data_IF_994009379877
#
_entry.id   IF_994009379877
#
_cell.length_a   1.000
_cell.length_b   1.000
_cell.length_c   1.000
_cell.angle_alpha   90.00
_cell.angle_beta   90.00
_cell.angle_gamma   90.00
#
_symmetry.space_group_name_H-M   'P 1'
#
loop_
_entity.id
_entity.type
_entity.pdbx_description
1 polymer ?
#
# COMPACT_ATOMS: atom_id res chain seq x y z
N UNK A 1 -38.98 11.73 -16.00
CA UNK A 1 -38.26 13.58 -15.85
C UNK A 1 -36.93 12.86 -15.60
N UNK A 2 -36.55 13.67 -16.66
CA UNK A 2 -34.32 13.51 -17.04
C UNK A 2 -34.19 13.37 -15.57
N UNK A 3 -34.55 14.80 -15.20
CA UNK A 3 -33.36 15.49 -13.76
C UNK A 3 -33.37 14.34 -12.75
N UNK A 4 -34.92 13.83 -12.27
CA UNK A 4 -35.02 12.77 -11.71
C UNK A 4 -33.86 11.19 -11.80
N UNK A 5 -34.07 11.16 -13.07
CA UNK A 5 -33.31 9.85 -13.80
C UNK A 5 -31.94 10.31 -13.47
N UNK A 6 -31.10 11.40 -14.09
CA UNK A 6 -29.49 12.14 -13.52
C UNK A 6 -29.55 11.53 -12.11
N UNK A 7 -30.29 12.20 -10.94
CA UNK A 7 -30.05 12.15 -9.55
C UNK A 7 -29.68 10.90 -9.63
N UNK A 8 -30.95 10.17 -10.27
CA UNK A 8 -30.94 8.87 -9.52
C UNK A 8 -29.50 7.50 -9.84
N UNK A 9 -29.56 7.53 -11.29
CA UNK A 9 -27.94 7.64 -11.57
C UNK A 9 -26.81 7.46 -10.79
N UNK A 10 -26.97 9.37 -10.51
CA UNK A 10 -25.82 9.83 -9.61
C UNK A 10 -25.33 9.01 -8.01
N UNK A 11 -26.56 8.94 -7.24
CA UNK A 11 -26.92 8.29 -6.27
C UNK A 11 -26.41 6.81 -6.74
N UNK A 12 -26.59 6.19 -7.60
CA UNK A 12 -26.42 4.86 -7.63
C UNK A 12 -24.87 4.93 -8.09
N UNK A 13 -24.26 5.80 -8.59
CA UNK A 13 -22.57 5.37 -8.89
C UNK A 13 -21.77 5.91 -7.92
N UNK A 14 -22.47 6.92 -6.72
CA UNK A 14 -21.72 6.98 -5.93
C UNK A 14 -21.52 5.90 -4.82
N UNK A 15 -23.03 4.95 -4.32
CA UNK A 15 -22.97 4.18 -4.06
C UNK A 15 -21.80 2.86 -4.61
N UNK A 16 -21.78 2.60 -5.45
CA UNK A 16 -21.19 1.70 -5.87
C UNK A 16 -19.63 1.51 -5.87
N UNK A 17 -18.90 3.43 -6.15
CA UNK A 17 -17.72 4.31 -5.78
C UNK A 17 -17.83 3.68 -4.55
N UNK A 18 -18.54 4.27 -3.28
CA UNK A 18 -18.20 3.97 -1.84
C UNK A 18 -17.98 2.43 -1.58
N UNK A 19 -19.12 1.41 -2.02
CA UNK A 19 -18.66 0.04 -2.11
C UNK A 19 -17.46 -0.86 -2.46
N UNK A 20 -16.71 0.17 -3.75
CA UNK A 20 -15.37 -0.62 -3.98
C UNK A 20 -14.51 -0.17 -3.10
N UNK A 21 -14.25 1.65 -3.16
CA UNK A 21 -13.53 1.77 -1.81
C UNK A 21 -13.40 0.65 -0.54
N UNK A 22 -14.08 0.60 0.33
CA UNK A 22 -14.97 -0.46 1.34
C UNK A 22 -13.73 -1.42 0.73
N UNK A 23 -14.67 -2.11 -0.45
CA UNK A 23 -13.57 -3.33 -0.95
C UNK A 23 -11.88 -3.42 -0.61
N UNK A 24 -11.39 -2.25 -1.81
CA UNK A 24 -10.31 -1.99 -1.64
C UNK A 24 -9.64 -2.12 0.26
N UNK A 25 -10.01 -1.00 0.91
CA UNK A 25 -9.77 -0.83 2.22
C UNK A 25 -10.01 -2.19 2.99
N UNK A 26 -10.93 -3.37 2.95
CA UNK A 26 -10.92 -5.16 2.91
C UNK A 26 -9.88 -5.69 2.60
N UNK A 27 -9.48 -5.39 1.31
CA UNK A 27 -8.04 -6.31 0.93
C UNK A 27 -6.97 -5.52 1.45
N UNK A 28 -6.50 -4.36 1.72
CA UNK A 28 -5.21 -4.26 2.77
C UNK A 28 -5.64 -4.52 4.21
N UNK A 29 -6.58 -4.39 4.79
CA UNK A 29 -7.02 -5.02 6.11
C UNK A 29 -6.63 -6.65 6.20
N UNK A 30 -7.22 -7.57 4.65
CA UNK A 30 -6.82 -8.72 4.60
C UNK A 30 -5.14 -9.35 5.01
N UNK A 31 -4.01 -7.96 4.21
CA UNK A 31 -2.88 -8.33 4.55
C UNK A 31 -2.42 -8.21 5.76
N UNK A 32 -2.81 -7.09 6.64
CA UNK A 32 -2.54 -7.25 8.01
C UNK A 32 -3.59 -8.31 9.06
N UNK A 33 -4.34 -8.81 8.12
CA UNK A 33 -4.94 -10.30 8.91
C UNK A 33 -3.97 -11.03 8.85
N UNK A 34 -3.17 -11.14 8.17
CA UNK A 34 -1.71 -12.43 7.50
C UNK A 34 -1.19 -12.25 8.72
N UNK A 35 -0.73 -10.95 9.37
CA UNK A 35 0.85 -10.63 10.00
C UNK A 35 -0.22 -10.89 11.40
N UNK A 36 -1.38 -10.63 11.82
CA UNK A 36 -2.02 -11.10 13.23
C UNK A 36 -2.04 -12.81 13.31
N UNK A 37 -2.58 -13.74 12.59
CA UNK A 37 -2.31 -14.50 12.89
C UNK A 37 -1.20 -15.93 12.80
N UNK A 38 -0.55 -14.97 12.21
CA UNK A 38 1.18 -15.99 12.09
C UNK A 38 2.33 -14.97 13.10
N UNK A 39 3.14 -15.63 13.67
CA UNK A 39 4.20 -14.84 14.16
C UNK A 39 5.69 -14.36 13.21
N UNK A 40 5.73 -14.99 11.71
CA UNK A 40 5.98 -14.15 11.13
C UNK A 40 6.01 -15.13 9.51
N UNK A 41 5.42 -14.15 8.66
CA UNK A 41 4.73 -14.24 7.48
C UNK A 41 5.95 -14.25 6.45
N UNK A 42 5.98 -15.71 5.83
CA UNK A 42 7.20 -15.91 5.03
C UNK A 42 7.11 -15.21 3.42
N UNK A 43 7.54 -14.66 2.81
CA UNK A 43 7.44 -13.92 1.38
C UNK A 43 6.44 -15.20 0.39
N UNK A 44 6.47 -16.59 0.37
CA UNK A 44 5.83 -17.04 0.18
C UNK A 44 4.28 -16.90 0.37
N UNK A 45 4.12 -17.16 1.89
CA UNK A 45 2.69 -16.94 1.81
C UNK A 45 1.65 -15.23 1.78
N UNK A 46 2.75 -14.43 1.91
CA UNK A 46 2.68 -13.31 1.24
C UNK A 46 1.82 -13.22 -0.20
N UNK A 47 3.02 -13.70 -1.41
CA UNK A 47 2.45 -13.33 -2.72
C UNK A 47 1.37 -15.04 -3.01
N UNK A 48 0.93 -15.53 -2.31
CA UNK A 48 0.13 -16.06 -2.75
C UNK A 48 -1.47 -15.62 -1.69
N UNK A 49 -1.15 -14.76 -0.41
CA UNK A 49 -2.49 -14.17 -0.98
C UNK A 49 -2.38 -13.05 -1.37
N UNK A 50 -1.56 -12.03 -1.66
CA UNK A 50 -2.02 -10.88 -2.61
C UNK A 50 -2.12 -11.29 -3.88
N UNK A 51 -1.85 -12.73 -4.74
CA UNK A 51 -2.33 -13.01 -5.84
C UNK A 51 -3.43 -13.28 -6.02
N UNK A 52 -4.33 -13.77 -5.03
CA UNK A 52 -5.41 -14.01 -4.72
C UNK A 52 -6.84 -13.03 -5.08
N UNK A 53 -5.69 -11.56 -4.33
CA UNK A 53 -6.63 -10.52 -4.60
C UNK A 53 -6.16 -9.49 -5.94
N UNK A 54 -5.05 -9.73 -6.66
CA UNK A 54 -4.33 -9.10 -7.64
C UNK A 54 -5.66 -9.51 -9.42
N UNK A 55 -5.56 -10.92 -8.91
CA UNK A 55 -6.48 -11.80 -10.03
C UNK A 55 -8.05 -10.79 -10.07
N UNK A 56 -8.35 -10.60 -9.04
CA UNK A 56 -9.64 -9.77 -9.43
C UNK A 56 -9.96 -8.78 -9.90
N UNK A 57 -9.05 -7.85 -10.04
CA UNK A 57 -9.06 -6.15 -10.51
C UNK A 57 -7.91 -5.90 -10.95
N UNK A 58 -7.89 -5.34 -12.47
CA UNK A 58 -7.09 -5.08 -12.94
C UNK A 58 -6.06 -3.67 -12.76
N UNK A 59 -7.30 -2.94 -11.90
CA UNK A 59 -6.88 -1.30 -11.44
C UNK A 59 -5.95 -1.28 -10.07
N UNK A 60 -5.75 -2.84 -9.25
CA UNK A 60 -4.98 -2.96 -8.48
C UNK A 60 -3.70 -3.35 -8.91
N UNK A 61 -2.61 -2.47 -8.91
CA UNK A 61 -1.34 -2.29 -8.95
C UNK A 61 -0.24 -3.02 -8.15
N UNK A 62 -0.43 -3.14 -6.94
CA UNK A 62 0.60 -3.69 -6.15
C UNK A 62 -0.15 -4.08 -4.71
N UNK A 63 0.17 -5.17 -3.50
CA UNK A 63 0.28 -4.82 -2.18
C UNK A 63 1.94 -5.21 -1.99
N UNK A 64 1.48 -3.99 -0.82
CA UNK A 64 2.98 -3.86 -0.15
C UNK A 64 2.96 -4.45 1.44
N UNK A 65 4.19 -5.01 2.43
CA UNK A 65 4.31 -4.95 3.31
C UNK A 65 5.40 -4.01 3.61
N UNK A 66 5.67 -3.44 4.77
CA UNK A 66 6.27 -1.92 4.68
C UNK A 66 6.65 -2.15 6.58
N UNK A 67 7.51 -2.81 7.00
CA UNK A 67 7.85 -2.85 8.70
C UNK A 67 8.78 -1.74 9.17
N UNK A 68 8.02 -1.54 10.58
CA UNK A 68 9.35 -0.32 11.05
C UNK A 68 10.37 -1.21 11.57
N UNK A 69 11.53 -0.66 11.38
CA UNK A 69 12.78 -1.49 11.38
C UNK A 69 13.56 -0.48 12.17
N UNK A 70 14.25 -0.95 13.18
CA UNK A 70 15.58 -0.07 13.88
C UNK A 70 16.71 -0.73 13.38
N UNK A 71 17.65 0.50 13.06
CA UNK A 71 19.34 0.35 13.26
C UNK A 71 19.61 -0.66 13.35
N UNK A 72 19.23 -1.67 14.48
CA UNK A 72 20.03 -2.55 14.94
C UNK A 72 19.69 -3.75 14.69
N UNK A 73 18.57 -3.70 14.25
CA UNK A 73 17.74 -5.04 12.98
C UNK A 73 18.11 -5.14 11.29
N UNK A 74 18.72 -3.71 11.26
CA UNK A 74 18.64 -4.00 9.35
C UNK A 74 19.01 -4.84 8.91
N UNK A 75 20.98 -4.95 9.56
CA UNK A 75 21.46 -6.30 9.14
C UNK A 75 21.03 -7.83 9.46
N UNK A 76 20.50 -8.17 10.34
CA UNK A 76 19.71 -9.25 10.04
C UNK A 76 18.32 -9.53 9.16
N UNK A 77 17.39 -8.21 8.52
CA UNK A 77 16.90 -8.57 7.97
C UNK A 77 17.07 -8.27 6.24
N UNK A 78 18.14 -7.37 6.14
CA UNK A 78 19.07 -7.65 4.80
C UNK A 78 19.74 -9.10 4.70
N UNK A 79 20.22 -10.12 5.54
CA UNK A 79 20.77 -11.25 5.26
C UNK A 79 19.82 -11.99 5.21
N UNK A 80 18.82 -12.14 5.73
CA UNK A 80 17.73 -13.17 5.90
C UNK A 80 17.24 -12.82 4.22
N UNK A 81 16.71 -11.73 3.93
CA UNK A 81 16.09 -11.41 2.64
C UNK A 81 16.96 -12.30 1.78
N UNK A 82 18.58 -11.84 1.60
CA UNK A 82 19.24 -12.32 0.66
C UNK A 82 19.47 -13.57 0.61
N UNK A 83 19.22 -14.76 1.88
CA UNK A 83 19.24 -15.91 1.84
C UNK A 83 17.74 -16.36 1.67
N UNK A 84 16.94 -15.62 1.51
CA UNK A 84 15.55 -16.16 0.69
C UNK A 84 15.74 -16.15 -1.03
N UNK A 85 17.18 -15.91 -1.43
CA UNK A 85 17.21 -15.48 -2.92
C UNK A 85 17.26 -13.80 -3.15
N UNK A 86 16.78 -13.29 -2.42
CA UNK A 86 17.04 -11.17 -2.79
C UNK A 86 18.43 -11.26 -2.92
N UNK A 87 19.58 -12.04 -3.61
CA UNK A 87 20.91 -11.50 -3.41
C UNK A 87 21.63 -10.01 -3.32
N UNK A 88 20.68 -8.89 -3.90
CA UNK A 88 21.18 -7.75 -3.85
C UNK A 88 20.43 -7.27 -2.49
N UNK A 89 19.55 -7.62 -1.99
CA UNK A 89 18.55 -7.11 -1.20
C UNK A 89 19.28 -6.00 -0.15
N UNK A 90 19.32 -4.85 0.19
CA UNK A 90 19.68 -3.75 0.66
C UNK A 90 18.87 -2.48 1.18
N UNK A 91 18.86 -1.86 1.95
CA UNK A 91 18.05 -0.66 2.19
C UNK A 91 18.21 0.27 1.20
N UNK A 92 17.36 0.71 0.42
CA UNK A 92 17.77 2.32 -0.65
C UNK A 92 16.83 3.52 -0.26
N UNK A 93 17.28 4.31 -0.85
CA UNK A 93 16.58 5.47 -0.92
C UNK A 93 16.63 6.18 -2.49
N UNK A 94 16.19 7.19 -2.99
CA UNK A 94 16.56 7.81 -3.91
C UNK A 94 16.98 8.85 -3.94
N UNK A 95 18.15 9.05 -4.59
CA UNK A 95 19.20 10.30 -4.73
C UNK A 95 18.25 11.66 -5.37
N UNK A 96 19.02 12.54 -5.60
CA UNK A 96 18.49 13.74 -5.99
C UNK A 96 18.60 13.51 -7.68
N UNK A 97 19.07 12.32 -8.14
CA UNK A 97 19.30 12.15 -9.75
C UNK A 97 17.72 10.90 -9.47
N UNK A 98 17.06 10.89 -9.25
CA UNK A 98 15.96 9.53 -8.98
C UNK A 98 16.85 8.00 -9.05
N UNK A 99 17.82 7.87 -8.57
CA UNK A 99 18.53 6.64 -8.53
C UNK A 99 18.38 5.92 -7.23
N UNK A 100 18.30 4.58 -7.59
CA UNK A 100 18.44 3.93 -6.06
C UNK A 100 19.55 3.67 -5.50
N UNK A 101 20.07 4.51 -3.94
CA UNK A 101 21.49 4.20 -3.51
C UNK A 101 21.05 3.59 -2.19
N UNK A 102 22.07 3.07 -1.52
CA UNK A 102 22.31 2.44 -0.22
C UNK A 102 21.60 3.39 0.95
N UNK A 103 21.00 3.18 1.62
CA UNK A 103 20.14 4.20 2.62
C UNK A 103 21.21 4.67 3.46
N UNK A 104 21.10 5.52 4.03
CA UNK A 104 22.05 6.26 5.48
C UNK A 104 21.72 5.82 6.53
N UNK A 105 23.00 5.23 7.62
CA UNK A 105 22.70 5.20 8.91
C UNK A 105 21.64 5.91 9.58
N UNK A 106 20.42 5.27 10.10
CA UNK A 106 19.65 6.16 11.01
C UNK A 106 18.47 5.46 11.93
N UNK A 107 18.24 5.75 12.72
CA UNK A 107 17.13 5.46 13.74
C UNK A 107 16.50 4.42 13.69
N UNK A 108 15.66 4.42 12.43
CA UNK A 108 14.36 3.52 11.51
C UNK A 108 14.34 3.58 10.76
N UNK A 109 13.80 2.58 10.27
CA UNK A 109 13.11 2.38 8.56
C UNK A 109 11.93 1.87 8.03
N UNK A 110 11.30 2.10 7.64
CA UNK A 110 10.23 1.86 6.50
C UNK A 110 10.50 1.11 5.20
N UNK A 111 11.37 -0.10 5.05
CA UNK A 111 11.87 -0.35 3.47
C UNK A 111 10.73 -1.23 3.72
N UNK A 112 9.95 -1.43 1.96
CA UNK A 112 9.21 -2.41 0.97
C UNK A 112 9.86 -4.18 1.40
N UNK A 113 9.59 -4.65 2.53
CA UNK A 113 9.93 -5.96 2.64
C UNK A 113 9.39 -7.35 1.44
N UNK A 114 8.02 -6.97 1.13
CA UNK A 114 7.38 -7.35 0.37
C UNK A 114 6.63 -6.72 -0.40
N UNK A 115 6.55 -7.10 -1.90
CA UNK A 115 5.73 -6.44 -2.72
C UNK A 115 5.28 -7.41 -3.65
N UNK A 116 3.95 -7.58 -4.14
CA UNK A 116 3.05 -8.22 -5.47
C UNK A 116 2.64 -7.21 -5.96
N UNK A 117 2.39 -7.50 -7.63
CA UNK A 117 3.25 -8.82 -8.20
C UNK A 117 4.81 -8.15 -8.36
N UNK A 118 5.84 -9.27 -8.06
CA UNK A 118 6.94 -9.13 -7.77
C UNK A 118 7.82 -8.68 -9.36
N UNK A 119 7.50 -8.77 -10.33
CA UNK A 119 7.85 -8.82 -11.74
C UNK A 119 7.28 -7.17 -11.86
N UNK A 120 8.31 -6.49 -12.24
CA UNK A 120 8.25 -4.98 -12.42
C UNK A 120 8.29 -4.16 -11.16
N UNK A 121 8.53 -4.54 -10.22
CA UNK A 121 8.35 -4.05 -8.62
C UNK A 121 9.84 -4.61 -7.94
N UNK A 122 10.33 -5.35 -8.48
CA UNK A 122 11.76 -6.02 -7.87
C UNK A 122 12.48 -4.77 -7.46
N UNK A 123 12.84 -3.80 -8.09
CA UNK A 123 13.65 -2.57 -7.73
C UNK A 123 13.29 -1.92 -6.41
N UNK A 124 11.73 -2.12 -6.44
CA UNK A 124 11.07 -1.31 -4.91
C UNK A 124 11.62 -2.17 -3.85
N UNK A 125 12.20 -3.66 -3.81
CA UNK A 125 12.70 -4.27 -2.39
C UNK A 125 13.65 -3.46 -1.48
N UNK A 126 13.88 -3.60 -0.82
CA UNK A 126 14.87 -2.58 0.02
C UNK A 126 14.83 -1.15 -0.02
N UNK A 127 13.49 -0.61 -0.80
CA UNK A 127 13.22 1.49 -0.67
C UNK A 127 12.48 1.54 0.81
N UNK A 128 13.27 2.50 1.52
CA UNK A 128 13.12 3.18 2.48
C UNK A 128 12.27 4.15 1.97
N UNK A 129 10.76 3.92 2.40
CA UNK A 129 9.84 4.75 2.26
C UNK A 129 9.67 6.22 3.24
N UNK A 130 10.64 5.91 4.42
CA UNK A 130 10.41 7.35 5.26
C UNK A 130 11.31 8.20 4.55
N UNK A 131 12.22 7.90 3.69
CA UNK A 131 13.03 9.11 2.48
C UNK A 131 12.17 10.04 2.05
N UNK A 132 10.93 9.49 1.92
CA UNK A 132 10.06 10.79 1.15
C UNK A 132 9.19 11.11 1.88
N UNK A 133 9.37 12.18 2.39
CA UNK A 133 8.27 13.28 3.37
C UNK A 133 6.86 13.12 3.16
N UNK A 134 6.51 12.58 2.07
CA UNK A 134 5.05 12.42 2.20
C UNK A 134 4.03 11.16 2.17
N UNK A 135 5.62 10.10 2.03
CA UNK A 135 4.85 8.86 2.07
C UNK A 135 5.30 8.87 3.77
N UNK A 136 6.26 9.35 4.93
CA UNK A 136 6.52 9.29 6.10
C UNK A 136 5.43 9.47 6.45
N UNK A 137 4.93 10.41 6.13
CA UNK A 137 3.46 11.50 6.65
C UNK A 137 2.47 10.78 6.79
N UNK A 138 1.96 9.87 5.32
CA UNK A 138 1.25 8.85 5.70
C UNK A 138 0.81 7.54 6.48
N UNK A 139 2.78 7.11 6.81
CA UNK A 139 2.65 5.88 7.30
C UNK A 139 2.53 6.54 9.11
N UNK A 140 2.94 7.79 9.50
CA UNK A 140 2.37 8.79 10.46
C UNK A 140 0.90 9.00 11.05
N UNK A 141 0.11 9.39 9.88
CA UNK A 141 -1.12 9.35 10.50
C UNK A 141 -1.97 8.16 10.42
N UNK A 142 -1.67 6.83 9.78
CA UNK A 142 -1.73 5.34 9.87
C UNK A 142 -2.20 5.05 11.07
N UNK A 143 -0.29 5.61 11.46
CA UNK A 143 -0.23 4.83 12.75
C UNK A 143 -0.55 5.91 13.89
N UNK A 144 -1.11 6.90 14.22
CA UNK A 144 -1.50 7.75 15.19
C UNK A 144 -2.56 7.58 14.93
N UNK A 145 -3.32 7.71 14.30
CA UNK A 145 -5.43 7.62 14.16
C UNK A 145 -5.82 5.83 13.87
N UNK A 146 -4.51 5.16 13.96
CA UNK A 146 -5.27 3.56 13.68
C UNK A 146 -5.93 3.12 12.87
N UNK A 147 -6.55 4.03 11.82
CA UNK A 147 -6.98 3.85 10.59
C UNK A 147 -6.51 3.54 9.61
N UNK A 148 -7.21 2.72 8.43
CA UNK A 148 -6.90 2.93 7.33
C UNK A 148 -6.67 4.72 6.82
N UNK A 149 -5.40 5.44 6.17
CA UNK A 149 -4.91 6.32 5.40
C UNK A 149 -4.77 6.25 3.71
N UNK A 150 -5.72 6.77 3.31
CA UNK A 150 -5.99 7.04 1.49
C UNK A 150 -4.95 8.38 1.40
N UNK A 151 -4.21 8.24 0.42
CA UNK A 151 -3.94 9.73 -0.56
C UNK A 151 -3.82 9.28 -2.36
N UNK A 152 -3.49 9.95 -2.91
CA UNK A 152 -3.37 10.37 -4.28
C UNK A 152 -1.83 10.88 -4.37
N UNK A 153 -0.93 10.35 -4.98
CA UNK A 153 0.57 10.49 -5.22
C UNK A 153 0.61 10.57 -6.31
N UNK A 154 1.85 11.06 -7.36
CA UNK A 154 2.50 10.59 -8.30
C UNK A 154 2.85 9.05 -8.33
N UNK A 155 3.20 8.68 -9.19
CA UNK A 155 4.53 7.65 -9.39
C UNK A 155 5.45 7.64 -9.71
N UNK A 156 6.29 7.74 -8.23
CA UNK A 156 7.58 8.00 -7.85
C UNK A 156 8.35 7.24 -8.52
N UNK A 157 8.41 6.54 -9.17
CA UNK A 157 9.13 4.82 -9.85
C UNK A 157 8.92 5.31 -11.52
N UNK A 158 8.13 5.23 -11.93
CA UNK A 158 7.23 5.46 -13.33
C UNK A 158 7.58 6.61 -14.15
N UNK A 159 8.36 6.46 -15.47
CA UNK A 159 8.70 7.51 -16.44
C UNK A 159 7.33 8.62 -16.96
N UNK A 160 5.96 8.15 -16.15
CA UNK A 160 4.71 8.92 -16.53
C UNK A 160 4.34 9.44 -15.59
N UNK A 161 4.74 10.96 -15.61
CA UNK A 161 4.67 11.66 -14.67
C UNK A 161 3.44 12.44 -14.69
N UNK A 162 2.50 12.06 -15.46
CA UNK A 162 1.00 12.55 -15.09
C UNK A 162 0.03 10.89 -14.73
N UNK A 163 0.99 9.90 -14.52
CA UNK A 163 0.32 8.70 -13.73
C UNK A 163 -0.24 9.28 -12.22
N UNK A 164 -1.07 9.07 -11.73
CA UNK A 164 -1.60 9.02 -10.70
C UNK A 164 -1.93 8.08 -9.72
N UNK A 165 -1.26 7.54 -8.33
CA UNK A 165 -1.43 6.52 -8.03
C UNK A 165 -2.31 6.77 -6.37
N UNK A 166 -3.35 5.98 -6.14
CA UNK A 166 -3.96 5.80 -4.71
C UNK A 166 -3.37 4.52 -4.36
N UNK A 167 -3.00 5.28 -2.53
CA UNK A 167 -2.00 4.13 -1.88
C UNK A 167 -2.86 4.33 -0.28
N UNK A 168 -3.18 3.26 0.07
CA UNK A 168 -3.87 2.45 1.08
C UNK A 168 -2.77 2.09 2.19
N UNK A 169 -2.83 3.08 3.25
CA UNK A 169 -2.00 2.23 4.32
C UNK A 169 -2.78 2.14 5.58
N UNK A 170 -2.30 1.10 5.53
CA UNK A 170 -3.53 -0.44 6.77
C UNK A 170 -2.10 -0.27 8.10
N UNK A 171 -2.77 -0.04 8.68
CA UNK A 171 -1.32 0.08 10.12
C UNK A 171 -1.17 -1.39 11.08
N UNK A 172 -0.33 -1.93 11.30
CA UNK A 172 0.12 -3.13 12.46
C UNK A 172 0.50 -2.96 13.49
N UNK A 173 -0.36 -3.59 14.13
CA UNK A 173 0.69 -3.33 15.81
C UNK A 173 0.57 -4.42 16.56
N UNK A 174 1.47 -4.95 17.38
CA UNK A 174 1.71 -6.04 17.87
C UNK A 174 0.45 -6.32 18.88
N UNK A 175 0.16 -7.38 18.92
CA UNK A 175 -1.13 -8.08 19.03
C UNK A 175 -2.15 -8.12 18.49
N UNK A 176 -2.11 -7.65 17.16
CA UNK A 176 -2.93 -7.39 16.43
C UNK A 176 -4.17 -6.48 16.32
N UNK A 177 -4.45 -6.09 17.43
CA UNK A 177 -5.40 -5.08 17.25
C UNK A 177 -4.55 -3.40 17.92
N UNK A 178 -5.81 -2.79 17.77
CA UNK A 178 -5.18 -1.18 16.83
C UNK A 178 -5.70 -0.77 18.84
N UNK A 179 -4.51 -0.27 19.68
CA UNK A 179 -4.09 0.30 20.96
C UNK A 179 -5.16 1.22 20.76
N UNK A 180 -5.86 1.69 22.15
CA UNK A 180 -7.13 2.74 22.07
C UNK A 180 -6.15 4.37 22.29
N UNK A 181 -4.82 4.02 22.73
CA UNK A 181 -4.27 6.05 22.71
C UNK A 181 -3.16 5.59 21.79
N UNK A 182 -2.92 6.99 21.60
CA UNK A 182 -1.69 7.28 20.34
C UNK A 182 -0.50 7.35 20.88
N UNK A 183 -0.16 7.28 21.90
CA UNK A 183 1.44 6.53 22.91
C UNK A 183 1.38 4.97 22.55
N UNK A 184 0.48 4.16 22.71
CA UNK A 184 0.00 3.02 23.06
C UNK A 184 0.23 2.43 21.66
N UNK A 185 -0.29 3.19 20.62
CA UNK A 185 -0.29 3.34 18.98
C UNK A 185 1.57 3.09 18.74
N UNK A 186 1.71 4.20 18.45
CA UNK A 186 3.22 4.26 18.68
C UNK A 186 3.83 3.98 18.78
N UNK A 187 4.15 2.88 20.65
CA UNK A 187 4.87 2.08 21.11
C UNK A 187 4.55 0.80 20.20
N UNK A 188 3.79 0.09 19.81
CA UNK A 188 3.69 -1.06 19.56
C UNK A 188 3.04 -1.29 17.98
N UNK A 189 3.04 -0.01 17.35
CA UNK A 189 3.84 0.03 15.60
C UNK A 189 4.31 -1.23 15.17
N UNK A 190 3.93 -1.77 14.30
CA UNK A 190 5.06 -2.80 14.03
C UNK A 190 5.29 -2.56 12.20
N UNK A 191 4.45 -1.57 11.58
CA UNK A 191 4.37 -0.95 10.02
C UNK A 191 3.01 -1.12 9.65
N UNK A 192 3.25 -0.98 7.91
CA UNK A 192 2.02 -0.50 7.49
C UNK A 192 1.85 -1.45 6.03
N UNK A 193 0.64 -2.39 5.85
CA UNK A 193 0.40 -2.68 4.80
C UNK A 193 0.02 -1.48 3.97
N UNK A 194 0.24 -1.96 2.59
CA UNK A 194 0.12 -0.62 1.42
C UNK A 194 -0.77 -1.56 0.07
N UNK A 195 -1.92 -1.02 0.20
CA UNK A 195 -2.22 -1.17 -1.38
C UNK A 195 -2.00 0.22 -2.28
N UNK A 196 -1.60 -0.05 -3.17
CA UNK A 196 -1.47 0.76 -4.74
C UNK A 196 -2.84 0.45 -5.46
N UNK A 197 -3.39 1.13 -5.92
CA UNK A 197 -3.92 1.29 -6.69
C UNK A 197 -4.34 2.80 -8.12
N UNK A 198 -5.09 2.52 -9.60
CA UNK A 198 -5.24 3.22 -10.34
C UNK A 198 -6.74 3.56 -10.35
N UNK A 199 -7.41 4.82 -9.88
CA UNK A 199 -8.40 5.06 -9.72
C UNK A 199 -8.81 5.40 -10.71
N UNK A 200 -8.18 5.61 -11.63
CA UNK A 200 -8.94 6.16 -13.31
C UNK A 200 -9.26 4.36 -14.02
N UNK A 201 -8.69 3.42 -13.57
CA UNK A 201 -8.88 2.25 -14.29
C UNK A 201 -10.37 1.78 -13.26
N UNK A 202 -9.71 1.80 -12.02
CA UNK A 202 -11.37 1.41 -11.26
C UNK A 202 -12.93 2.14 -12.00
N UNK A 203 -12.71 3.65 -11.70
CA UNK A 203 -14.08 3.95 -12.14
C UNK A 203 -14.35 4.01 -13.50
N UNK A 204 -13.37 3.08 -14.58
CA UNK A 204 -13.66 2.65 -15.75
C UNK A 204 -14.30 1.70 -16.24
N UNK A 205 -13.49 0.39 -15.04
CA UNK A 205 -14.10 -0.62 -14.53
C UNK A 205 -15.35 -0.81 -14.22
N UNK A 206 -15.30 -0.15 -13.03
CA UNK A 206 -16.77 -0.02 -12.52
C UNK A 206 -17.92 0.72 -12.73
N UNK A 207 -17.89 2.16 -13.21
CA UNK A 207 -18.83 2.85 -13.23
C UNK A 207 -19.22 2.91 -15.01
N UNK A 208 -18.59 3.35 -15.84
CA UNK A 208 -18.44 2.89 -17.29
C UNK A 208 -20.24 1.84 -17.90
N UNK A 209 -19.81 0.57 -17.50
CA UNK A 209 -20.95 -0.18 -17.78
C UNK A 209 -22.57 0.23 -17.61
N UNK A 210 -22.45 0.97 -16.61
CA UNK A 210 -23.98 1.71 -15.78
C UNK A 210 -24.09 2.95 -16.52
N UNK A 211 -23.13 3.35 -17.41
CA UNK A 211 -23.17 4.85 -17.86
C UNK A 211 -24.34 5.00 -18.86
N UNK A 212 -25.64 5.89 -18.69
CA UNK A 212 -26.09 5.97 -20.07
C UNK A 212 -25.58 6.58 -20.87
N UNK A 213 -25.09 6.22 -22.57
CA UNK A 213 -25.04 6.69 -23.46
C UNK A 213 -25.67 8.12 -23.55
N UNK A 214 -24.40 9.01 -23.61
CA UNK A 214 -24.95 10.44 -24.08
C UNK A 214 -24.97 11.57 -22.78
N UNK A 215 -24.96 10.72 -21.22
CA UNK A 215 -24.31 11.44 -20.11
C UNK A 215 -23.18 11.12 -19.98
N UNK A 216 -22.12 12.17 -19.99
CA UNK A 216 -21.05 12.56 -19.91
C UNK A 216 -20.62 12.82 -18.17
N UNK A 217 -19.53 12.55 -17.30
CA UNK A 217 -19.56 12.97 -16.18
C UNK A 217 -18.16 13.96 -16.26
#
# INVERSE_FOLDING_TARGET
DWIQQFEQEGIKNTLILQKEIENLKRDVRGITSLFKLSKKITRSEFKTYAASLLDKNHFIRSFQWIPRIKQSERSALESQAQKEGLVNFHFTILSEESTFITAPNKREYFPIQYIEPFFGNDSLLGFDISSQPTLLNLVNRARDSGKIVAANTKDLFNQDPNRMLTLFFSPLYKGGETPKTTEARKRLFMGVAVGTYQLNDMIRQVIEPYLIPGIFL
#
